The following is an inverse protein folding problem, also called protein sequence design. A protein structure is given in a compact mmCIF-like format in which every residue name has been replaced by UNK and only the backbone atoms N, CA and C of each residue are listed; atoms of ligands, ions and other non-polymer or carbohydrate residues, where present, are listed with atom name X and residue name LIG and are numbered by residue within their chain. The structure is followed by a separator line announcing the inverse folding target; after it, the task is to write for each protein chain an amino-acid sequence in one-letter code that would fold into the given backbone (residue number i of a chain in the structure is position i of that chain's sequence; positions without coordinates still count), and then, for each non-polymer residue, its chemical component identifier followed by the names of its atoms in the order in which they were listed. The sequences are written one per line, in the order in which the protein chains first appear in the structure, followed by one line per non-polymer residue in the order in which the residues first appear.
data_IF_469848782790
#
_entry.id   IF_469848782790
#
_cell.length_a   1.000
_cell.length_b   1.000
_cell.length_c   1.000
_cell.angle_alpha   90.00
_cell.angle_beta   90.00
_cell.angle_gamma   90.00
#
_symmetry.space_group_name_H-M   'P 1'
#
loop_
_entity.id
_entity.type
_entity.pdbx_description
1 polymer ?
#
# COMPACT_ATOMS: atom_id res chain seq x y z
N UNK A 1 -6.09 -4.81 2.95
CA UNK A 1 -5.33 -3.94 4.07
C UNK A 1 -6.36 -2.99 4.13
N UNK A 2 -6.72 -2.62 5.33
CA UNK A 2 -7.86 -0.90 5.28
C UNK A 2 -6.59 -0.05 6.05
N UNK A 3 -7.03 0.94 6.49
CA UNK A 3 -6.20 2.39 6.97
C UNK A 3 -6.87 3.56 7.36
N UNK A 4 -7.13 4.69 8.06
CA UNK A 4 -7.64 5.90 8.28
C UNK A 4 -6.64 6.85 7.48
N UNK A 5 -5.47 6.52 7.43
CA UNK A 5 -4.54 7.50 7.18
C UNK A 5 -3.43 6.43 6.51
N UNK A 6 -3.24 6.42 5.16
CA UNK A 6 -1.76 6.01 4.32
C UNK A 6 -0.85 7.19 3.62
N UNK A 7 0.07 7.02 4.24
CA UNK A 7 1.01 7.66 4.08
C UNK A 7 2.15 6.87 3.31
N UNK A 8 2.51 7.25 2.16
CA UNK A 8 3.62 6.92 1.20
C UNK A 8 5.16 7.95 1.04
N UNK A 9 5.98 8.02 1.46
CA UNK A 9 7.01 8.72 1.83
C UNK A 9 8.12 9.12 0.58
N UNK A 10 8.61 9.69 -0.23
CA UNK A 10 9.84 9.03 -1.28
C UNK A 10 9.86 8.17 -2.30
N UNK A 11 8.16 8.40 -2.69
CA UNK A 11 7.48 7.71 -4.01
C UNK A 11 7.92 7.52 -4.76
N UNK A 12 8.49 6.79 -5.68
CA UNK A 12 8.48 6.04 -6.93
C UNK A 12 7.58 5.41 -7.78
N UNK A 13 6.76 5.72 -9.20
CA UNK A 13 6.23 4.98 -9.73
C UNK A 13 6.43 4.01 -10.79
N UNK A 14 6.88 2.97 -11.25
CA UNK A 14 7.39 1.99 -11.81
C UNK A 14 6.93 1.49 -13.20
N UNK A 15 5.86 2.29 -13.07
CA UNK A 15 4.69 1.29 -14.11
C UNK A 15 4.30 0.53 -13.83
N UNK A 16 4.20 -0.35 -14.48
CA UNK A 16 3.03 -1.69 -14.63
C UNK A 16 4.09 -3.18 -14.03
N UNK A 17 3.74 -4.52 -13.30
CA UNK A 17 4.56 -5.51 -13.10
C UNK A 17 3.34 -6.49 -13.00
N UNK A 18 3.60 -7.74 -13.87
CA UNK A 18 3.09 -9.02 -13.50
C UNK A 18 3.73 -9.58 -12.37
N UNK A 19 3.14 -10.25 -11.57
CA UNK A 19 2.89 -10.94 -10.45
C UNK A 19 2.48 -12.38 -10.60
N UNK A 20 2.95 -13.40 -9.78
CA UNK A 20 2.02 -14.95 -9.85
C UNK A 20 1.55 -14.58 -8.75
N UNK A 21 0.14 -14.90 -8.58
CA UNK A 21 -0.88 -15.36 -7.61
C UNK A 21 -1.53 -16.51 -7.66
N UNK A 22 -1.39 -17.09 -7.13
CA UNK A 22 -2.19 -19.02 -7.18
C UNK A 22 -1.83 -19.38 -8.30
N UNK A 23 -0.75 -19.32 -9.31
CA UNK A 23 -0.75 -19.71 -10.67
C UNK A 23 -1.36 -18.79 -11.45
N UNK A 24 -1.87 -17.32 -11.42
CA UNK A 24 -2.12 -17.39 -12.38
C UNK A 24 -0.93 -15.52 -12.59
N UNK A 25 -1.24 -15.16 -13.11
CA UNK A 25 -0.02 -13.72 -13.65
C UNK A 25 -1.24 -12.48 -13.60
N UNK A 26 -1.03 -11.34 -12.42
CA UNK A 26 -1.66 -10.61 -12.31
C UNK A 26 -1.07 -9.58 -12.44
N UNK A 27 -1.54 -8.40 -12.95
CA UNK A 27 -1.39 -7.10 -13.47
C UNK A 27 -0.97 -6.10 -11.75
N UNK A 28 -0.42 -5.34 -11.41
CA UNK A 28 -0.38 -4.89 -10.51
C UNK A 28 0.64 -3.44 -11.09
N UNK A 29 0.43 -2.36 -10.21
CA UNK A 29 0.91 -1.24 -10.32
C UNK A 29 2.18 -1.24 -9.38
N UNK A 30 3.55 -1.12 -9.79
CA UNK A 30 4.49 -0.90 -9.10
C UNK A 30 4.96 0.33 -8.48
N UNK A 31 5.38 1.01 -7.40
CA UNK A 31 5.83 1.80 -6.56
C UNK A 31 7.19 1.27 -5.44
N UNK A 32 8.09 2.02 -5.48
CA UNK A 32 8.85 1.86 -4.96
C UNK A 32 8.99 3.12 -3.69
N UNK A 33 8.64 2.65 -2.33
CA UNK A 33 9.07 4.25 -1.38
C UNK A 33 9.78 4.13 -0.01
N UNK A 34 10.20 4.83 0.37
CA UNK A 34 11.38 4.86 0.99
C UNK A 34 10.14 4.33 2.86
N UNK A 35 9.54 4.83 2.79
CA UNK A 35 8.63 4.46 4.24
C UNK A 35 7.00 4.71 4.43
N UNK A 36 6.60 3.59 4.51
CA UNK A 36 4.92 3.91 4.84
C UNK A 36 4.37 4.15 6.66
N UNK A 37 3.36 4.70 5.92
CA UNK A 37 2.84 5.04 7.74
C UNK A 37 1.27 4.74 7.92
N UNK A 38 0.79 4.23 8.56
CA UNK A 38 -0.50 3.21 8.46
C UNK A 38 -1.12 3.90 9.25
N UNK A 39 -2.63 4.76 9.91
CA UNK A 39 -2.96 4.83 10.90
C UNK A 39 -4.21 3.63 10.98
N UNK A 40 -4.75 3.10 11.91
CA UNK A 40 -5.56 2.46 12.36
C UNK A 40 -5.18 1.01 11.49
N UNK A 41 -4.16 0.41 11.32
CA UNK A 41 -3.89 -0.63 10.41
C UNK A 41 -4.61 -1.65 10.90
N UNK A 42 -5.25 -2.06 9.38
CA UNK A 42 -6.28 -3.35 9.55
C UNK A 42 -6.10 -4.41 8.19
N UNK A 43 -4.51 -5.25 8.77
CA UNK A 43 -4.60 -6.25 7.67
C UNK A 43 -5.58 -7.55 7.65
N UNK A 44 -5.55 -8.45 6.84
CA UNK A 44 -5.70 -9.65 6.44
C UNK A 44 -5.71 -10.23 5.33
N UNK A 45 -4.85 -11.02 5.34
CA UNK A 45 -3.91 -12.29 4.60
C UNK A 45 -2.84 -13.61 5.81
N UNK A 46 -2.68 -14.12 4.54
CA UNK A 46 -2.26 -15.30 5.29
C UNK A 46 -0.81 -15.54 5.98
N UNK A 47 -0.76 -15.84 7.40
CA UNK A 47 0.36 -15.25 8.01
C UNK A 47 1.28 -17.14 7.85
N UNK A 48 1.95 -17.56 6.98
CA UNK A 48 2.38 -19.15 6.74
C UNK A 48 1.88 -20.23 7.38
N UNK A 49 1.05 -20.54 6.13
CA UNK A 49 -0.58 -21.72 6.23
C UNK A 49 -1.50 -20.92 5.54
N UNK A 50 -2.63 -22.09 5.72
CA UNK A 50 -3.79 -21.62 5.11
C UNK A 50 -4.63 -21.08 5.46
N UNK A 51 -3.80 -20.77 6.68
CA UNK A 51 -5.37 -19.85 7.75
C UNK A 51 -5.57 -18.25 7.43
N UNK A 52 -6.70 -17.62 7.37
CA UNK A 52 -6.45 -16.45 7.35
C UNK A 52 -6.44 -15.64 8.30
N UNK A 53 -5.51 -14.74 8.98
CA UNK A 53 -5.48 -13.90 9.94
C UNK A 53 -5.80 -12.70 9.64
N UNK A 54 -6.38 -11.50 10.87
CA UNK A 54 -6.61 -10.58 11.01
C UNK A 54 -5.57 -9.67 12.13
N UNK A 55 -4.61 -8.76 11.53
CA UNK A 55 -3.47 -8.44 12.30
C UNK A 55 -3.93 -7.23 11.83
N UNK A 56 -4.22 -6.48 13.46
CA UNK A 56 -4.68 -4.73 13.75
C UNK A 56 -4.10 -4.30 14.42
N UNK A 57 -3.69 -3.10 14.50
CA UNK A 57 -2.90 -1.95 15.40
C UNK A 57 -4.02 -1.75 16.10
N UNK A 58 -3.09 -1.08 17.44
CA UNK A 58 -4.21 -0.31 18.61
C UNK A 58 -5.23 0.70 17.73
N UNK A 59 -6.17 0.87 17.87
CA UNK A 59 -6.76 2.09 17.56
C UNK A 59 -6.18 3.53 17.93
N UNK A 60 -6.32 4.72 17.05
CA UNK A 60 -5.58 5.70 16.93
C UNK A 60 -4.19 5.54 17.10
N UNK A 61 -3.18 4.90 16.57
CA UNK A 61 -2.15 4.36 16.57
C UNK A 61 -1.37 4.42 14.94
N UNK A 62 -0.63 4.56 14.89
CA UNK A 62 -0.06 4.18 13.29
C UNK A 62 1.16 3.62 13.37
N UNK A 63 0.91 2.15 12.44
CA UNK A 63 1.78 1.67 12.01
C UNK A 63 3.06 2.01 11.10
N UNK A 64 4.22 1.40 10.87
CA UNK A 64 5.38 1.95 10.31
C UNK A 64 6.27 0.71 9.41
N UNK A 65 6.46 1.33 8.08
CA UNK A 65 7.72 -0.16 7.08
C UNK A 65 8.37 1.31 6.96
N UNK A 66 9.50 0.75 7.95
CA UNK A 66 10.96 1.89 7.51
C UNK A 66 11.96 1.16 7.00
N UNK A 67 12.78 1.54 6.68
CA UNK A 67 14.80 0.76 6.61
C UNK A 67 14.24 0.49 5.14
N UNK A 68 13.70 0.95 3.97
CA UNK A 68 13.26 1.10 2.54
C UNK A 68 14.37 0.82 1.90
N UNK A 69 14.73 0.63 0.37
CA UNK A 69 13.63 0.61 -0.35
C UNK A 69 12.50 -0.22 -0.21
N UNK A 70 11.04 -0.30 0.27
CA UNK A 70 9.82 -1.09 0.01
C UNK A 70 9.10 -1.19 -1.25
N UNK A 71 9.51 -2.06 -1.77
CA UNK A 71 8.34 -2.43 -3.05
C UNK A 71 6.66 -3.35 -2.79
N UNK A 72 5.82 -2.24 -3.57
CA UNK A 72 4.78 -2.42 -3.44
C UNK A 72 4.65 -2.43 -5.04
N UNK A 73 3.59 -4.22 -4.74
CA UNK A 73 2.60 -4.26 -6.08
C UNK A 73 1.30 -4.11 -5.59
N UNK A 74 0.37 -3.49 -6.22
CA UNK A 74 -0.46 -3.02 -5.69
C UNK A 74 -1.61 -3.28 -6.97
N UNK A 75 -2.60 -4.45 -6.54
CA UNK A 75 -3.76 -4.17 -7.66
C UNK A 75 -4.91 -3.48 -7.32
N UNK A 76 -4.90 -2.54 -6.35
CA UNK A 76 -5.98 -1.67 -5.94
C UNK A 76 -5.89 -0.57 -4.68
N UNK A 77 -5.75 0.64 -5.32
CA UNK A 77 -5.72 1.56 -3.57
C UNK A 77 -6.87 2.32 -4.28
N UNK A 78 -7.47 2.32 -3.23
CA UNK A 78 -8.31 3.67 -3.33
C UNK A 78 -8.48 4.43 -2.10
N UNK A 79 -8.70 5.53 -2.21
CA UNK A 79 -9.11 6.65 -0.40
C UNK A 79 -9.18 8.12 -1.35
N UNK A 80 -9.03 9.15 0.08
CA UNK A 80 -9.33 10.32 -0.68
C UNK A 80 -7.66 10.87 -0.61
N UNK A 81 -6.97 10.88 -1.79
CA UNK A 81 -5.65 11.39 -1.67
C UNK A 81 -5.58 13.11 -1.58
N UNK A 82 -5.03 13.42 -0.68
CA UNK A 82 -4.28 14.70 -0.04
C UNK A 82 -2.88 14.57 -0.91
N UNK A 83 -2.00 15.47 -1.46
CA UNK A 83 -1.15 15.59 -2.04
C UNK A 83 -0.71 17.69 -1.33
N UNK A 84 0.44 17.42 -0.29
CA UNK A 84 0.89 18.87 0.48
C UNK A 84 0.01 20.28 -0.22
N UNK A 85 -1.40 20.30 0.11
CA UNK A 85 -2.39 21.35 0.28
C UNK A 85 -3.11 21.58 -1.12
N UNK A 86 -3.21 20.42 -1.81
CA UNK A 86 -4.09 20.30 -2.88
C UNK A 86 -5.40 19.85 -2.93
N UNK A 87 -6.35 19.88 -3.53
CA UNK A 87 -7.59 19.71 -2.46
C UNK A 87 -7.90 17.86 -2.48
N UNK A 88 -8.52 17.84 -1.62
CA UNK A 88 -9.23 16.60 -1.18
C UNK A 88 -10.07 15.60 -2.41
N UNK A 89 -8.97 15.04 -3.15
CA UNK A 89 -9.53 14.34 -4.11
C UNK A 89 -10.24 12.48 -4.10
N UNK A 90 -11.24 11.88 -4.05
CA UNK A 90 -11.20 10.57 -4.13
C UNK A 90 -10.71 9.53 -5.33
N UNK A 91 -10.17 9.05 -5.04
CA UNK A 91 -9.52 8.67 -5.76
C UNK A 91 -9.64 6.94 -5.96
N UNK A 92 -9.69 6.26 -6.94
CA UNK A 92 -8.89 4.63 -7.02
C UNK A 92 -7.93 4.19 -7.96
N UNK A 93 -7.12 4.14 -7.92
CA UNK A 93 -5.92 3.56 -8.86
C UNK A 93 -5.97 2.15 -8.78
N UNK A 94 -5.53 1.81 -9.86
CA UNK A 94 -5.72 0.18 -10.49
C UNK A 94 -5.27 0.46 -11.58
N UNK A 95 -4.34 -0.85 -12.07
CA UNK A 95 -3.98 -1.23 -13.83
C UNK A 95 -5.19 -0.97 -14.99
N UNK A 96 -6.75 -1.07 -14.69
CA UNK A 96 -7.24 -1.12 -15.26
C UNK A 96 -8.00 0.81 -15.22
N UNK A 97 -7.92 1.34 -13.83
CA UNK A 97 -8.47 2.60 -13.76
C UNK A 97 -7.23 3.97 -13.89
N UNK A 98 -5.99 3.40 -14.10
CA UNK A 98 -5.09 4.16 -14.53
C UNK A 98 -4.83 4.15 -16.47
N UNK A 99 -5.70 4.96 -17.08
CA UNK A 99 -5.54 5.23 -18.59
C UNK A 99 -4.18 6.09 -19.22
N UNK A 100 -3.06 5.93 -18.38
CA UNK A 100 -1.72 6.40 -18.74
C UNK A 100 -1.17 5.13 -19.13
N UNK A 101 -0.61 5.43 -20.30
CA UNK A 101 0.29 4.05 -21.04
C UNK A 101 1.05 3.90 -20.21
N UNK A 102 1.83 2.68 -20.30
CA UNK A 102 3.28 2.05 -19.50
C UNK A 102 4.27 2.95 -19.38
N UNK A 103 4.37 4.36 -18.76
CA UNK A 103 5.08 5.53 -18.35
C UNK A 103 5.66 4.89 -17.53
N UNK A 104 7.08 4.60 -17.49
CA UNK A 104 8.32 4.74 -16.31
C UNK A 104 8.10 6.45 -15.99
N UNK A 105 7.38 6.46 -14.82
CA UNK A 105 7.35 7.99 -13.92
C UNK A 105 8.47 8.24 -13.07
N UNK A 106 9.57 7.03 -13.00
CA UNK A 106 10.41 6.71 -11.92
C UNK A 106 11.23 8.08 -11.92
N UNK A 107 11.47 8.79 -12.43
CA UNK A 107 11.69 10.34 -12.59
C UNK A 107 10.55 11.36 -11.57
N UNK A 108 9.50 11.28 -11.84
CA UNK A 108 8.22 11.71 -10.67
C UNK A 108 8.63 11.05 -9.45
N UNK A 109 9.66 11.54 -8.70
CA UNK A 109 9.62 11.76 -7.08
C UNK A 109 8.58 12.55 -6.20
N UNK A 110 7.56 11.73 -6.10
CA UNK A 110 6.38 12.29 -4.64
C UNK A 110 7.28 12.36 -3.72
N UNK A 111 7.73 13.43 -3.18
CA UNK A 111 8.31 13.65 -1.52
C UNK A 111 7.23 12.66 -0.25
N UNK A 112 6.19 13.04 -0.65
CA UNK A 112 5.00 12.27 0.00
C UNK A 112 3.27 12.22 -0.79
N UNK A 113 2.70 11.06 -0.73
CA UNK A 113 1.47 10.85 -0.96
C UNK A 113 1.09 10.64 0.26
N UNK A 114 -0.34 11.25 0.40
CA UNK A 114 -1.62 10.71 1.43
C UNK A 114 -3.02 10.27 1.59
N UNK A 115 -3.12 9.21 1.50
CA UNK A 115 -4.90 9.03 1.41
C UNK A 115 -5.16 8.72 2.83
N UNK A 116 -6.49 9.11 3.18
CA UNK A 116 -7.41 9.41 4.17
C UNK A 116 -9.02 7.92 4.00
N UNK A 117 -8.91 7.10 4.66
CA UNK A 117 -10.26 5.98 4.42
C UNK A 117 -9.15 5.25 3.17
N UNK A 118 -7.99 4.58 3.54
CA UNK A 118 -7.65 3.70 2.40
C UNK A 118 -7.89 2.68 2.67
N UNK A 119 -8.06 1.86 1.17
CA UNK A 119 -8.44 0.51 0.84
C UNK A 119 -7.48 -0.01 0.00
N UNK A 120 -6.55 -0.79 0.14
CA UNK A 120 -5.40 -1.54 -0.42
C UNK A 120 -5.32 -3.05 -0.32
N UNK A 121 -5.27 -2.84 -1.81
CA UNK A 121 -5.06 -4.81 -2.13
C UNK A 121 -3.95 -4.75 -2.76
N UNK A 122 -2.78 -5.81 -2.25
CA UNK A 122 -1.26 -5.61 -2.56
C UNK A 122 -1.60 -7.26 -2.80
N UNK A 123 -0.62 -7.37 -3.59
CA UNK A 123 0.00 -9.20 -4.27
C UNK A 123 1.14 -9.12 -3.43
N UNK A 124 1.89 -8.27 -3.29
CA UNK A 124 3.41 -8.31 -2.38
C UNK A 124 3.60 -7.11 -2.04
N UNK A 125 4.58 -6.96 -0.91
CA UNK A 125 5.15 -6.24 -0.34
C UNK A 125 6.64 -6.46 0.18
N UNK A 126 7.76 -6.18 -0.31
CA UNK A 126 8.91 -6.68 -0.03
C UNK A 126 10.15 -5.57 0.62
N UNK A 127 10.49 -5.82 1.09
CA UNK A 127 11.68 -4.59 2.35
C UNK A 127 10.98 -4.20 3.12
N UNK A 128 11.95 -3.71 4.16
CA UNK A 128 11.97 -2.33 4.69
C UNK A 128 11.26 -3.53 6.62
N UNK A 129 11.15 -3.05 7.27
CA UNK A 129 11.18 -3.34 9.11
C UNK A 129 9.77 -2.97 9.28
N UNK A 130 8.75 -4.04 9.72
CA UNK A 130 7.48 -3.35 9.79
C UNK A 130 7.04 -3.35 11.47
N UNK A 131 6.65 -2.86 11.65
CA UNK A 131 6.06 -1.97 13.26
C UNK A 131 5.00 -1.67 13.51
N UNK A 132 4.24 -2.73 14.67
CA UNK A 132 2.60 -2.59 14.57
C UNK A 132 2.73 -2.18 16.20
N UNK A 133 2.23 -0.93 16.33
CA UNK A 133 1.90 -0.57 17.97
C UNK A 133 0.91 -1.84 18.41
N UNK A 134 0.86 -1.98 19.22
CA UNK A 134 -0.40 -2.93 20.10
C UNK A 134 -0.83 -3.89 19.37
N UNK A 135 -0.16 -5.04 18.45
CA UNK A 135 -0.57 -5.49 17.49
C UNK A 135 -1.57 -6.67 18.20
N UNK A 136 -3.25 -6.84 17.36
CA UNK A 136 -3.63 -7.97 17.78
C UNK A 136 -3.87 -9.00 16.44
N UNK A 137 -3.69 -9.93 16.62
CA UNK A 137 -3.49 -11.21 15.51
C UNK A 137 -5.15 -11.95 15.78
N UNK A 138 -5.50 -12.31 15.55
CA UNK A 138 -7.03 -12.90 15.24
C UNK A 138 -7.02 -14.03 14.30
N UNK A 139 -7.79 -15.28 14.34
CA UNK A 139 -7.99 -15.55 13.49
C UNK A 139 -9.13 -14.85 12.79
N UNK A 140 -9.39 -15.18 11.10
CA UNK A 140 -10.48 -14.81 10.50
C UNK A 140 -11.74 -15.63 10.42
#
# INVERSE_FOLDING_TARGET
MTASTLTLEGVRYNGFALKEVDGEQVRTMHFTVDTLRIGDLVQRGGLTGDDSVRVAARPGSVSTITEGPIELYTRKLTGTLNVAGYPLVPMELSPESLLIPDLDLGFLELPKLTFTDAVVRNVELDGGKLFIPGANIAPE
#
